data_IF_650767147189
#
_entry.id   IF_650767147189
#
_cell.length_a   1.000
_cell.length_b   1.000
_cell.length_c   1.000
_cell.angle_alpha   90.00
_cell.angle_beta   90.00
_cell.angle_gamma   90.00
#
_symmetry.space_group_name_H-M   'P 1'
#
loop_
_entity.id
_entity.type
_entity.pdbx_description
1 polymer ?
#
# COMPACT_ATOMS: atom_id res chain seq x y z
N UNK A 1 -71.49 18.08 -6.51
CA UNK A 1 -72.26 16.84 -5.59
C UNK A 1 -70.77 17.06 -4.61
N UNK A 2 -69.99 17.38 -4.50
CA UNK A 2 -68.59 16.94 -3.55
C UNK A 2 -68.75 18.37 -2.57
N UNK A 3 -69.00 19.43 -2.98
CA UNK A 3 -69.34 20.51 -2.00
C UNK A 3 -70.25 21.18 -0.98
N UNK A 4 -71.75 20.10 -1.26
CA UNK A 4 -72.60 19.57 -0.14
C UNK A 4 -72.11 18.95 1.17
N UNK A 5 -71.23 18.02 1.27
CA UNK A 5 -70.84 16.92 2.32
C UNK A 5 -69.94 17.90 3.67
N UNK A 6 -69.17 19.45 3.46
CA UNK A 6 -68.59 20.03 4.36
C UNK A 6 -69.27 21.03 4.49
N UNK A 7 -70.40 20.86 5.17
CA UNK A 7 -71.11 21.51 5.70
C UNK A 7 -70.65 21.87 7.54
N UNK A 8 -70.69 22.99 8.18
CA UNK A 8 -70.37 22.71 9.61
C UNK A 8 -71.15 22.07 10.50
N UNK A 9 -72.13 21.96 10.34
CA UNK A 9 -73.13 20.43 11.34
C UNK A 9 -72.31 19.52 10.84
N UNK A 10 -71.91 18.90 10.08
CA UNK A 10 -71.77 17.60 9.01
C UNK A 10 -70.02 17.19 10.26
N UNK A 11 -69.23 18.80 9.79
CA UNK A 11 -67.91 18.58 10.59
C UNK A 11 -67.89 18.64 11.94
N UNK A 12 -69.04 19.22 12.89
CA UNK A 12 -69.22 19.32 13.91
C UNK A 12 -69.43 17.58 14.30
N UNK A 13 -70.76 17.30 13.73
CA UNK A 13 -71.38 16.00 13.97
C UNK A 13 -70.11 15.29 13.50
N UNK A 14 -69.28 14.68 12.73
CA UNK A 14 -68.11 13.89 12.76
C UNK A 14 -67.17 13.93 13.57
N UNK A 15 -66.79 15.38 14.13
CA UNK A 15 -66.10 15.52 15.57
C UNK A 15 -66.53 15.17 16.79
N UNK A 16 -68.04 15.20 16.91
CA UNK A 16 -68.53 14.81 17.97
C UNK A 16 -68.70 12.74 17.93
N UNK A 17 -68.96 12.27 16.99
CA UNK A 17 -69.03 10.84 16.43
C UNK A 17 -67.62 10.12 16.41
N UNK A 18 -66.90 10.94 16.77
CA UNK A 18 -65.62 10.34 16.62
C UNK A 18 -65.28 10.68 18.62
N UNK A 19 -65.49 11.05 19.28
CA UNK A 19 -65.54 11.94 20.44
C UNK A 19 -64.39 12.53 20.69
N UNK A 20 -64.00 13.59 19.91
CA UNK A 20 -63.15 14.83 19.87
C UNK A 20 -63.60 15.67 20.52
N UNK A 21 -65.18 16.05 20.19
CA UNK A 21 -65.38 17.56 20.15
C UNK A 21 -67.29 17.11 21.06
N UNK A 22 -67.76 17.88 22.35
CA UNK A 22 -66.88 17.45 23.07
C UNK A 22 -66.41 15.85 23.72
N UNK A 23 -65.02 16.33 24.30
CA UNK A 23 -64.02 15.12 24.45
C UNK A 23 -64.52 13.45 24.78
N UNK A 24 -64.54 12.89 24.45
CA UNK A 24 -65.51 11.64 25.73
C UNK A 24 -64.29 10.47 25.35
N UNK A 25 -63.66 10.38 26.53
CA UNK A 25 -62.32 9.49 26.59
C UNK A 25 -63.07 7.42 25.97
N UNK A 26 -63.74 7.83 26.64
CA UNK A 26 -64.43 6.37 26.13
C UNK A 26 -64.51 5.95 24.56
N UNK A 27 -65.37 6.61 23.93
CA UNK A 27 -65.77 6.52 22.24
C UNK A 27 -64.14 6.89 21.29
N UNK A 28 -63.33 7.86 22.25
CA UNK A 28 -62.01 7.64 21.74
C UNK A 28 -61.30 6.48 21.50
N UNK A 29 -61.09 6.14 22.72
CA UNK A 29 -60.89 4.70 23.06
C UNK A 29 -60.83 3.67 22.28
N UNK A 30 -62.76 3.34 22.32
CA UNK A 30 -63.02 2.52 21.17
C UNK A 30 -62.77 2.67 19.52
N UNK A 31 -62.72 3.84 19.60
CA UNK A 31 -62.35 4.12 18.29
C UNK A 31 -60.55 3.87 17.71
N UNK A 32 -60.01 4.25 18.47
CA UNK A 32 -58.26 3.69 18.76
C UNK A 32 -58.14 2.30 18.79
N UNK A 33 -59.39 1.67 19.35
CA UNK A 33 -58.76 0.05 19.47
C UNK A 33 -59.55 -0.75 18.14
N UNK A 34 -60.58 -0.02 17.81
CA UNK A 34 -61.21 -0.15 16.24
C UNK A 34 -59.93 -0.34 15.31
N UNK A 35 -59.79 0.98 15.07
CA UNK A 35 -58.26 1.04 14.26
C UNK A 35 -56.57 0.91 14.88
N UNK A 36 -56.25 0.38 15.41
CA UNK A 36 -55.23 -0.30 15.81
C UNK A 36 -55.13 -1.58 15.95
N UNK A 37 -56.26 -1.89 15.36
CA UNK A 37 -56.04 -3.84 14.94
C UNK A 37 -55.59 -3.87 13.78
N UNK A 38 -54.65 -4.17 13.26
CA UNK A 38 -54.29 -4.49 11.87
C UNK A 38 -54.67 -5.81 11.21
N UNK A 39 -55.41 -4.72 9.98
CA UNK A 39 -56.67 -5.37 9.14
C UNK A 39 -55.80 -6.69 8.63
N UNK A 40 -56.76 -8.15 9.38
CA UNK A 40 -55.93 -9.28 8.77
C UNK A 40 -57.14 -9.00 7.28
N UNK A 41 -56.69 -9.33 6.27
CA UNK A 41 -56.99 -9.79 4.95
C UNK A 41 -57.86 -10.99 5.08
N UNK A 42 -59.43 -10.67 4.61
CA UNK A 42 -59.92 -12.17 5.01
C UNK A 42 -60.01 -13.29 3.59
N UNK A 43 -59.16 -14.60 3.86
CA UNK A 43 -58.86 -15.31 3.08
C UNK A 43 -60.25 -16.00 2.68
N UNK A 44 -59.41 -16.90 1.02
CA UNK A 44 -58.71 -18.03 0.93
C UNK A 44 -57.95 -17.91 -0.08
N UNK A 45 -57.60 -19.20 -0.50
CA UNK A 45 -56.64 -20.41 0.04
C UNK A 45 -55.32 -20.85 0.01
N UNK A 46 -55.23 -21.79 0.10
CA UNK A 46 -53.65 -22.25 0.73
C UNK A 46 -52.48 -22.51 -0.44
N UNK A 47 -51.58 -22.40 0.40
CA UNK A 47 -49.94 -24.07 0.17
C UNK A 47 -49.06 -23.04 0.95
N UNK A 48 -47.74 -24.10 1.60
CA UNK A 48 -46.92 -23.58 2.25
C UNK A 48 -46.91 -23.21 3.46
N UNK A 49 -45.73 -23.85 4.19
CA UNK A 49 -45.01 -23.31 5.87
C UNK A 49 -43.89 -22.39 5.11
N UNK A 50 -43.81 -21.06 5.27
CA UNK A 50 -42.79 -20.01 5.56
C UNK A 50 -42.91 -19.39 6.70
N UNK A 51 -41.54 -19.39 7.14
CA UNK A 51 -40.82 -18.87 8.76
C UNK A 51 -41.79 -17.22 8.84
N UNK A 52 -41.98 -17.20 10.41
CA UNK A 52 -42.00 -15.70 10.41
C UNK A 52 -41.16 -14.31 9.92
N UNK A 53 -41.40 -14.19 8.68
CA UNK A 53 -40.59 -12.85 8.18
C UNK A 53 -40.70 -11.66 9.02
N UNK A 54 -39.34 -11.66 10.13
CA UNK A 54 -39.52 -9.97 10.63
C UNK A 54 -39.31 -8.94 10.07
N UNK A 55 -39.84 -8.05 9.60
CA UNK A 55 -40.02 -6.65 8.61
C UNK A 55 -38.61 -6.19 8.89
N UNK A 56 -37.32 -6.70 8.65
CA UNK A 56 -36.27 -6.16 8.12
C UNK A 56 -35.96 -5.01 8.08
N UNK A 57 -36.12 -4.01 8.75
CA UNK A 57 -35.70 -2.37 8.11
C UNK A 57 -34.49 -2.51 6.88
N UNK A 58 -34.22 -1.51 6.04
CA UNK A 58 -33.30 -1.83 5.24
C UNK A 58 -31.84 -1.18 5.61
N UNK A 59 -31.21 -2.20 6.02
CA UNK A 59 -29.75 -1.46 6.62
C UNK A 59 -29.49 -0.30 4.85
N UNK A 60 -28.53 0.82 5.60
CA UNK A 60 -27.79 1.60 5.09
C UNK A 60 -26.93 1.08 4.10
N UNK A 61 -26.99 1.53 3.32
CA UNK A 61 -26.52 1.00 1.94
C UNK A 61 -25.43 1.12 1.32
N UNK A 62 -24.84 2.76 2.28
CA UNK A 62 -23.79 3.12 2.46
C UNK A 62 -23.36 3.07 4.02
N UNK A 63 -22.07 2.55 4.97
CA UNK A 63 -21.66 3.12 5.93
C UNK A 63 -21.43 5.05 5.56
N UNK A 64 -21.98 5.32 7.04
CA UNK A 64 -21.25 6.97 7.21
C UNK A 64 -19.79 6.97 7.18
N UNK A 65 -18.98 7.54 6.12
CA UNK A 65 -17.56 7.67 6.50
C UNK A 65 -16.88 8.23 7.56
N UNK A 66 -16.24 7.42 8.08
CA UNK A 66 -15.48 7.83 9.22
C UNK A 66 -14.15 8.28 9.19
N UNK A 67 -13.28 8.07 8.26
CA UNK A 67 -11.77 8.21 8.11
C UNK A 67 -11.95 9.46 6.58
N UNK A 68 -10.68 10.27 6.00
CA UNK A 68 -10.71 11.16 5.16
C UNK A 68 -10.80 10.23 4.11
N UNK A 69 -10.45 9.12 3.88
CA UNK A 69 -9.93 8.11 2.79
C UNK A 69 -11.26 7.75 2.75
N UNK A 70 -12.44 7.37 3.42
CA UNK A 70 -13.34 6.58 2.94
C UNK A 70 -14.31 7.90 2.52
N UNK A 71 -14.47 9.16 2.83
CA UNK A 71 -14.73 10.30 2.15
C UNK A 71 -14.40 10.49 0.48
N UNK A 72 -12.77 9.68 0.55
CA UNK A 72 -12.41 10.88 -1.05
C UNK A 72 -13.05 9.51 -1.81
N UNK A 73 -12.61 7.61 -1.16
CA UNK A 73 -13.31 6.60 -1.87
C UNK A 73 -14.80 7.19 -2.36
N UNK A 74 -15.60 7.47 -1.33
CA UNK A 74 -16.86 7.63 -1.47
C UNK A 74 -17.01 8.79 -2.84
N UNK A 75 -16.24 10.16 -2.88
CA UNK A 75 -16.46 11.37 -3.83
C UNK A 75 -16.22 10.44 -5.09
N UNK A 76 -15.08 9.52 -5.45
CA UNK A 76 -14.81 8.84 -6.45
C UNK A 76 -15.83 8.36 -7.35
N UNK A 77 -16.38 7.42 -6.04
CA UNK A 77 -17.64 6.08 -6.33
C UNK A 77 -18.91 6.92 -7.19
N UNK A 78 -19.02 7.68 -6.26
CA UNK A 78 -20.42 8.80 -6.62
C UNK A 78 -20.26 10.10 -7.94
N UNK A 79 -18.97 10.55 -8.06
CA UNK A 79 -18.17 11.10 -9.01
C UNK A 79 -18.95 10.81 -10.16
N UNK A 80 -18.17 9.54 -10.65
CA UNK A 80 -19.08 8.65 -11.65
C UNK A 80 -19.96 8.00 -11.75
N UNK A 81 -20.72 8.06 -10.87
CA UNK A 81 -22.60 7.66 -10.59
C UNK A 81 -23.22 8.54 -10.66
N UNK A 82 -22.66 10.04 -10.76
CA UNK A 82 -23.94 10.70 -11.05
C UNK A 82 -24.62 10.43 -12.25
N UNK A 83 -26.41 9.99 -12.34
CA UNK A 83 -27.37 9.80 -13.24
C UNK A 83 -27.69 10.80 -13.96
N UNK A 84 -27.40 10.25 -15.34
CA UNK A 84 -27.64 11.63 -16.32
C UNK A 84 -28.90 12.35 -16.39
N UNK A 85 -29.86 11.69 -15.29
CA UNK A 85 -31.12 11.98 -15.16
C UNK A 85 -31.41 14.04 -14.45
N UNK A 86 -30.02 14.45 -13.77
CA UNK A 86 -30.26 15.38 -13.55
C UNK A 86 -29.43 16.21 -14.86
N UNK A 87 -30.74 17.18 -15.03
CA UNK A 87 -30.56 18.78 -15.68
C UNK A 87 -29.64 19.09 -15.40
N UNK A 88 -29.17 19.88 -16.42
CA UNK A 88 -27.38 20.84 -16.73
C UNK A 88 -27.47 21.34 -15.62
N UNK A 89 -28.11 22.24 -15.13
CA UNK A 89 -28.06 23.78 -14.12
C UNK A 89 -27.66 22.01 -12.71
N UNK A 90 -28.05 21.46 -12.19
CA UNK A 90 -28.33 20.64 -11.19
C UNK A 90 -26.84 19.68 -11.20
N UNK A 91 -26.63 19.36 -12.40
CA UNK A 91 -25.57 18.70 -13.11
C UNK A 91 -24.11 19.93 -12.74
N UNK A 92 -24.07 20.90 -13.19
CA UNK A 92 -23.07 21.80 -12.94
C UNK A 92 -23.18 22.39 -11.50
N UNK A 93 -24.10 22.36 -10.53
CA UNK A 93 -23.97 22.73 -9.57
C UNK A 93 -23.32 21.62 -8.46
N UNK A 94 -23.89 19.97 -8.58
CA UNK A 94 -22.88 19.32 -8.28
C UNK A 94 -21.24 18.85 -8.51
N UNK A 95 -21.40 19.55 -9.62
CA UNK A 95 -19.69 18.84 -9.97
C UNK A 95 -19.19 20.37 -9.07
N UNK A 96 -19.41 21.57 -9.16
CA UNK A 96 -19.22 22.19 -8.36
C UNK A 96 -18.74 21.92 -6.71
N UNK A 97 -19.99 21.38 -6.44
CA UNK A 97 -20.01 20.92 -4.98
C UNK A 97 -18.85 19.89 -4.56
N UNK A 98 -19.04 18.87 -5.71
CA UNK A 98 -17.80 17.58 -5.60
C UNK A 98 -16.41 18.47 -5.10
N UNK A 99 -16.25 19.46 -6.50
CA UNK A 99 -14.81 20.22 -6.45
C UNK A 99 -14.55 20.68 -5.80
N UNK A 100 -15.39 21.40 -4.80
CA UNK A 100 -15.61 22.41 -3.50
C UNK A 100 -15.24 21.24 -2.15
N UNK A 101 -15.81 19.94 -2.20
CA UNK A 101 -15.95 19.11 -1.54
C UNK A 101 -14.34 18.22 -1.26
N UNK A 102 -13.72 18.21 -2.22
CA UNK A 102 -12.93 17.63 -2.29
C UNK A 102 -11.35 18.36 -2.08
N UNK A 103 -11.69 19.46 -2.36
CA UNK A 103 -10.62 20.84 -2.08
C UNK A 103 -10.73 20.85 0.08
N UNK A 104 -11.69 20.98 0.11
CA UNK A 104 -11.58 21.20 1.63
C UNK A 104 -11.56 19.65 2.30
N UNK A 105 -11.91 18.66 1.78
CA UNK A 105 -10.88 17.70 2.41
C UNK A 105 -9.59 17.52 2.16
N UNK A 106 -8.89 17.76 1.21
CA UNK A 106 -7.33 18.07 1.02
C UNK A 106 -6.61 19.20 2.06
N UNK A 107 -7.45 19.89 2.45
CA UNK A 107 -7.35 21.36 3.12
C UNK A 107 -7.35 20.61 4.73
N UNK A 108 -8.33 19.63 5.04
CA UNK A 108 -8.64 18.87 6.36
C UNK A 108 -7.46 18.01 6.85
N UNK A 109 -7.06 16.80 5.68
CA UNK A 109 -6.06 16.19 5.74
C UNK A 109 -4.60 16.63 6.02
N UNK A 110 -4.29 18.08 5.40
CA UNK A 110 -3.38 18.58 5.47
C UNK A 110 -2.98 19.48 6.87
N UNK A 111 -4.03 19.90 7.56
CA UNK A 111 -4.49 20.43 8.40
C UNK A 111 -3.97 19.41 9.69
N UNK A 112 -4.39 18.37 9.45
CA UNK A 112 -4.15 16.56 10.05
C UNK A 112 -2.75 16.55 10.23
N UNK A 113 -2.09 16.47 9.35
CA UNK A 113 -0.57 16.19 9.14
C UNK A 113 0.34 17.07 10.09
N UNK A 114 -0.09 18.88 9.96
CA UNK A 114 0.53 19.93 10.55
C UNK A 114 0.48 19.98 12.01
N UNK A 115 -0.76 19.15 12.21
CA UNK A 115 -0.73 19.01 14.06
C UNK A 115 -0.17 17.91 14.02
N UNK A 116 -0.07 16.94 13.65
CA UNK A 116 0.82 15.81 13.63
C UNK A 116 2.04 16.05 14.06
N UNK A 117 2.68 17.28 12.82
CA UNK A 117 3.90 17.23 13.26
C UNK A 117 4.46 18.26 14.07
N UNK A 118 3.28 19.25 14.00
CA UNK A 118 3.86 20.38 15.64
C UNK A 118 3.76 19.31 17.22
N UNK A 119 2.88 18.51 16.99
CA UNK A 119 2.81 17.74 18.14
C UNK A 119 3.61 17.19 18.62
N UNK A 120 4.65 16.52 17.30
CA UNK A 120 5.37 15.86 17.44
C UNK A 120 6.76 16.38 17.68
N UNK A 121 6.97 17.78 16.65
CA UNK A 121 7.87 18.94 17.25
C UNK A 121 7.99 19.17 18.43
N UNK A 122 6.77 19.20 19.32
CA UNK A 122 6.59 19.48 21.22
C UNK A 122 7.13 18.32 21.81
N UNK A 123 7.03 17.26 21.42
CA UNK A 123 7.10 15.68 21.94
C UNK A 123 8.72 16.21 22.05
N UNK A 124 9.28 16.37 20.60
CA UNK A 124 10.69 16.28 20.62
C UNK A 124 11.36 17.26 21.44
N UNK A 125 10.99 18.19 21.46
CA UNK A 125 11.76 19.73 22.22
C UNK A 125 11.66 19.31 23.66
N UNK A 126 10.91 18.40 23.89
CA UNK A 126 10.45 17.89 25.30
C UNK A 126 11.42 16.85 25.75
N UNK A 127 12.27 16.22 24.97
CA UNK A 127 13.28 15.29 25.02
C UNK A 127 14.71 15.68 25.80
N UNK A 128 15.17 15.83 27.13
CA UNK A 128 16.75 16.24 26.90
C UNK A 128 17.36 15.85 25.58
N UNK A 129 17.86 17.34 25.50
CA UNK A 129 18.98 17.63 23.97
C UNK A 129 19.75 16.14 24.25
N UNK A 130 20.60 15.52 22.85
CA UNK A 130 21.84 14.93 23.52
C UNK A 130 23.12 15.62 23.69
N UNK A 131 23.77 15.54 24.13
CA UNK A 131 24.63 16.85 24.57
C UNK A 131 24.24 17.84 25.49
N UNK A 132 22.76 18.26 26.13
CA UNK A 132 22.80 19.03 27.37
C UNK A 132 23.25 17.72 28.39
N UNK A 133 24.27 17.32 29.10
CA UNK A 133 25.00 16.67 29.70
C UNK A 133 24.31 17.21 31.09
N UNK A 134 23.53 16.32 31.78
CA UNK A 134 23.23 16.97 33.29
C UNK A 134 25.23 16.97 33.85
N UNK A 135 25.54 17.89 34.29
CA UNK A 135 26.71 17.56 35.28
C UNK A 135 25.98 16.90 36.51
N UNK A 136 26.73 15.65 36.66
CA UNK A 136 26.37 14.80 37.79
C UNK A 136 24.97 15.44 38.81
N UNK A 137 23.99 15.17 39.04
CA UNK A 137 23.29 15.47 40.30
C UNK A 137 23.42 14.87 41.51
N UNK A 138 24.66 14.99 42.15
CA UNK A 138 24.44 14.34 43.78
C UNK A 138 25.46 13.58 43.31
N UNK A 139 26.99 13.41 43.42
CA UNK A 139 27.55 12.28 43.69
C UNK A 139 28.98 12.17 43.60
N UNK A 140 29.68 12.17 44.23
CA UNK A 140 31.22 12.26 44.59
C UNK A 140 31.65 11.21 44.08
N UNK A 141 32.31 11.62 42.47
CA UNK A 141 32.74 10.02 41.27
C UNK A 141 34.23 9.72 42.37
N UNK A 142 34.48 9.00 42.81
CA UNK A 142 35.58 8.31 43.31
C UNK A 142 36.64 8.11 41.88
N UNK A 143 37.81 8.63 42.45
CA UNK A 143 38.84 8.15 41.61
C UNK A 143 39.11 7.08 40.86
N UNK A 144 39.10 6.22 41.69
CA UNK A 144 38.90 4.78 40.77
C UNK A 144 38.02 4.47 39.81
N UNK A 145 36.73 4.74 40.44
CA UNK A 145 35.54 4.40 39.55
C UNK A 145 35.44 5.24 37.99
N UNK A 146 36.06 6.58 38.03
CA UNK A 146 36.62 7.67 36.95
C UNK A 146 37.77 6.97 35.96
N UNK A 147 38.50 6.25 36.52
CA UNK A 147 39.40 5.31 35.52
C UNK A 147 39.01 4.11 35.34
N UNK A 148 38.02 3.49 36.17
CA UNK A 148 37.45 2.06 35.29
C UNK A 148 36.47 2.49 34.43
N UNK A 149 35.53 3.70 34.37
CA UNK A 149 34.91 4.37 33.21
C UNK A 149 35.46 4.36 31.85
N UNK A 150 36.81 5.03 32.08
CA UNK A 150 37.98 5.18 31.30
C UNK A 150 38.31 4.33 30.25
N UNK A 151 38.66 3.29 31.46
CA UNK A 151 38.90 1.90 30.84
C UNK A 151 38.28 1.13 30.03
N UNK A 152 36.66 0.65 30.48
CA UNK A 152 35.42 0.34 29.71
C UNK A 152 35.33 1.41 28.43
N UNK A 153 35.33 2.77 28.52
CA UNK A 153 35.34 3.53 26.80
C UNK A 153 36.35 3.18 26.23
N UNK A 154 37.51 2.95 26.47
CA UNK A 154 38.67 2.69 25.63
C UNK A 154 38.47 1.45 25.27
N UNK A 155 38.04 0.23 26.37
CA UNK A 155 37.72 -0.94 25.68
C UNK A 155 37.03 -1.23 24.57
N UNK A 156 35.45 -0.76 24.96
CA UNK A 156 34.59 -0.70 23.86
C UNK A 156 34.84 0.10 22.71
N UNK A 157 35.91 1.35 22.43
CA UNK A 157 36.65 1.85 21.39
C UNK A 157 37.14 0.94 20.61
N UNK A 158 38.10 0.34 21.52
CA UNK A 158 38.79 -0.89 20.92
C UNK A 158 38.33 -1.92 19.98
N UNK A 159 37.10 -2.37 20.45
CA UNK A 159 36.65 -3.39 20.01
C UNK A 159 35.46 -3.02 18.84
N UNK A 160 35.08 -1.74 18.59
CA UNK A 160 34.78 -0.71 17.65
C UNK A 160 35.27 -0.88 16.55
N UNK A 161 36.71 -0.48 16.46
CA UNK A 161 37.93 -0.27 15.89
C UNK A 161 38.30 -1.84 15.23
N UNK A 162 38.14 -2.98 16.15
CA UNK A 162 39.12 -4.44 15.84
C UNK A 162 37.89 -5.12 14.76
N UNK A 163 36.38 -4.53 15.36
CA UNK A 163 34.99 -4.94 14.53
C UNK A 163 34.85 -4.24 13.12
N UNK A 164 35.13 -2.95 13.01
CA UNK A 164 35.33 -2.14 11.77
C UNK A 164 36.31 -2.64 11.03
N UNK A 165 37.63 -2.69 11.47
CA UNK A 165 38.81 -3.45 10.86
C UNK A 165 38.59 -5.25 10.06
N UNK A 166 37.92 -5.88 10.55
CA UNK A 166 37.68 -7.52 10.71
C UNK A 166 36.73 -7.24 9.29
N UNK A 167 35.25 -6.46 9.60
CA UNK A 167 34.47 -6.04 8.60
C UNK A 167 34.93 -5.88 7.22
N UNK A 168 36.12 -5.03 6.97
CA UNK A 168 36.52 -4.25 6.00
C UNK A 168 37.31 -5.64 5.28
N UNK A 169 38.42 -6.50 6.48
CA UNK A 169 38.49 -7.22 5.65
C UNK A 169 38.29 -8.20 5.03
N UNK A 170 36.90 -8.47 5.52
CA UNK A 170 35.81 -9.80 5.41
C UNK A 170 34.99 -9.29 3.74
N UNK A 171 35.30 -7.70 4.04
CA UNK A 171 34.73 -7.32 2.54
C UNK A 171 35.10 -7.47 1.45
N UNK A 172 36.57 -7.05 1.78
CA UNK A 172 37.47 -6.95 0.78
C UNK A 172 38.00 -8.83 -0.14
N UNK A 173 37.51 -9.54 1.25
CA UNK A 173 37.76 -10.76 0.58
C UNK A 173 37.20 -11.56 -0.58
N UNK A 174 35.89 -10.77 0.32
CA UNK A 174 34.36 -11.34 -0.23
C UNK A 174 34.10 -10.48 -2.06
N UNK A 175 35.17 -9.56 -1.96
CA UNK A 175 35.00 -8.65 -3.25
C UNK A 175 35.95 -9.42 -4.42
N UNK A 176 37.19 -9.78 -3.58
CA UNK A 176 38.82 -10.81 -4.78
C UNK A 176 38.17 -11.63 -5.16
N UNK A 177 37.28 -12.69 -4.34
CA UNK A 177 36.49 -13.67 -4.41
C UNK A 177 35.13 -13.61 -5.58
N UNK A 178 34.54 -12.29 -5.69
CA UNK A 178 33.43 -12.33 -6.84
C UNK A 178 34.16 -12.12 -7.72
N UNK A 179 35.73 -11.32 -7.90
CA UNK A 179 36.36 -11.01 -9.18
C UNK A 179 37.08 -12.53 -9.83
N UNK A 180 37.77 -13.23 -8.92
CA UNK A 180 38.03 -14.76 -9.70
C UNK A 180 36.74 -15.47 -9.76
N UNK A 181 35.80 -15.57 -9.28
CA UNK A 181 34.64 -16.05 -9.95
C UNK A 181 34.15 -15.64 -11.36
N UNK A 182 34.02 -14.71 -11.35
CA UNK A 182 33.52 -13.83 -12.36
C UNK A 182 34.71 -13.93 -13.82
N UNK A 183 36.02 -13.40 -13.62
CA UNK A 183 37.11 -13.92 -14.32
C UNK A 183 37.33 -15.38 -15.19
N UNK A 184 37.20 -16.28 -14.20
CA UNK A 184 36.91 -17.67 -14.08
C UNK A 184 35.90 -18.13 -15.06
N UNK A 185 34.61 -17.59 -14.92
CA UNK A 185 33.58 -17.49 -15.91
C UNK A 185 34.10 -16.67 -17.34
N UNK A 186 34.78 -15.64 -17.20
CA UNK A 186 34.86 -15.13 -18.92
C UNK A 186 35.85 -16.11 -19.01
N UNK A 187 36.91 -16.87 -18.88
CA UNK A 187 38.31 -17.34 -19.02
C UNK A 187 37.69 -18.63 -19.77
N UNK A 188 36.62 -19.61 -18.47
CA UNK A 188 35.64 -20.66 -19.15
C UNK A 188 35.08 -20.23 -20.43
N UNK A 189 34.28 -19.07 -20.80
CA UNK A 189 33.55 -18.88 -21.89
C UNK A 189 34.72 -18.25 -23.24
N UNK A 190 35.77 -17.94 -23.10
CA UNK A 190 36.68 -17.65 -23.80
C UNK A 190 37.40 -19.22 -24.63
N UNK A 191 37.80 -20.12 -23.71
CA UNK A 191 38.45 -21.32 -24.23
C UNK A 191 37.78 -21.98 -24.88
N UNK A 192 36.18 -21.65 -24.41
CA UNK A 192 35.04 -23.01 -25.42
C UNK A 192 34.94 -22.03 -26.34
N UNK A 193 35.20 -20.83 -27.37
CA UNK A 193 35.41 -20.38 -28.20
C UNK A 193 36.47 -20.54 -28.97
N UNK A 194 37.84 -20.74 -28.25
CA UNK A 194 39.44 -20.98 -28.73
C UNK A 194 38.89 -22.79 -29.10
N UNK A 195 38.37 -23.31 -28.47
CA UNK A 195 38.42 -24.86 -28.55
C UNK A 195 37.28 -25.02 -30.30
N UNK A 196 36.28 -23.95 -29.95
CA UNK A 196 35.41 -23.89 -31.50
C UNK A 196 35.76 -23.54 -32.82
N UNK A 197 36.73 -22.66 -32.85
CA UNK A 197 37.42 -22.26 -33.65
C UNK A 197 38.69 -22.89 -33.90
N UNK A 198 39.60 -24.01 -33.30
CA UNK A 198 40.58 -24.89 -33.50
C UNK A 198 40.03 -26.03 -33.98
N UNK A 199 38.78 -26.71 -33.26
CA UNK A 199 38.18 -27.64 -34.17
C UNK A 199 37.43 -27.18 -35.59
N UNK A 200 37.01 -26.25 -35.75
CA UNK A 200 36.56 -25.32 -37.68
C UNK A 200 37.63 -25.83 -38.24
N UNK A 201 39.16 -25.44 -37.85
CA UNK A 201 40.40 -25.05 -38.43
C UNK A 201 40.97 -26.58 -38.95
N UNK A 202 41.23 -27.21 -38.03
CA UNK A 202 41.69 -28.43 -38.03
C UNK A 202 40.30 -29.76 -38.86
N UNK A 203 39.22 -28.99 -38.83
CA UNK A 203 38.19 -29.89 -39.80
C UNK A 203 38.70 -29.25 -41.29
N UNK A 204 39.26 -28.77 -41.24
CA UNK A 204 39.33 -27.65 -42.62
C UNK A 204 40.48 -27.86 -43.27
N UNK A 205 41.81 -28.33 -42.44
CA UNK A 205 43.08 -28.31 -43.00
C UNK A 205 43.66 -27.57 -42.65
N UNK A 206 43.31 -26.25 -41.97
CA UNK A 206 44.05 -25.21 -42.02
C UNK A 206 45.14 -24.92 -40.56
N UNK A 207 46.50 -24.88 -40.84
CA UNK A 207 47.32 -24.15 -39.94
C UNK A 207 46.18 -23.19 -39.07
N UNK A 208 46.75 -23.93 -37.89
CA UNK A 208 45.72 -22.92 -36.18
C UNK A 208 46.87 -21.42 -36.01
N UNK A 209 46.17 -20.69 -36.27
CA UNK A 209 46.67 -19.57 -35.51
C UNK A 209 47.11 -19.28 -34.71
N UNK A 210 48.86 -18.62 -34.11
CA UNK A 210 49.29 -18.63 -33.09
C UNK A 210 48.56 -17.90 -32.16
N UNK A 211 47.57 -17.42 -31.91
CA UNK A 211 46.44 -17.01 -30.84
C UNK A 211 45.86 -17.68 -30.43
N UNK A 212 45.50 -18.74 -31.25
CA UNK A 212 45.08 -19.74 -30.62
C UNK A 212 45.76 -20.77 -30.22
N UNK A 213 46.70 -21.22 -30.56
CA UNK A 213 47.62 -22.26 -29.24
C UNK A 213 47.40 -22.61 -28.66
N UNK A 214 47.64 -21.60 -26.99
CA UNK A 214 47.56 -21.77 -25.95
C UNK A 214 46.80 -21.63 -25.47
N UNK A 215 46.69 -22.34 -24.25
CA UNK A 215 44.79 -23.10 -23.61
C UNK A 215 44.86 -21.65 -22.52
N UNK A 216 43.51 -21.23 -22.59
CA UNK A 216 43.07 -20.12 -21.73
C UNK A 216 43.37 -20.54 -20.53
N UNK A 217 43.96 -20.07 -19.60
CA UNK A 217 43.95 -20.55 -17.99
C UNK A 217 42.94 -19.86 -17.58
N UNK A 218 41.96 -20.62 -16.23
CA UNK A 218 40.83 -20.19 -15.64
C UNK A 218 41.60 -19.73 -14.31
N UNK A 219 41.79 -18.75 -13.83
CA UNK A 219 41.84 -17.86 -12.55
C UNK A 219 40.98 -18.43 -11.61
N UNK A 220 39.98 -18.80 -11.74
CA UNK A 220 39.54 -19.36 -10.49
C UNK A 220 39.79 -20.86 -10.06
N UNK A 221 40.21 -21.45 -11.06
CA UNK A 221 40.58 -23.47 -10.87
C UNK A 221 42.20 -22.85 -10.28
N UNK A 222 42.91 -22.21 -10.55
CA UNK A 222 44.29 -22.31 -10.68
C UNK A 222 44.50 -21.20 -8.84
N UNK A 223 43.59 -20.47 -8.48
CA UNK A 223 43.33 -20.26 -6.97
C UNK A 223 43.17 -21.20 -5.58
N UNK A 224 42.62 -22.30 -6.52
CA UNK A 224 42.45 -23.20 -5.38
C UNK A 224 41.06 -22.91 -4.40
N UNK A 225 40.29 -21.89 -4.92
CA UNK A 225 38.97 -21.00 -3.79
C UNK A 225 37.85 -22.15 -3.76
N UNK A 226 37.79 -22.97 -2.88
CA UNK A 226 36.45 -24.10 -3.05
C UNK A 226 34.99 -23.14 -2.96
N UNK A 227 35.00 -22.58 -3.84
CA UNK A 227 33.30 -21.90 -3.92
C UNK A 227 32.26 -23.02 -3.43
N UNK A 228 32.25 -23.45 -1.97
CA UNK A 228 30.56 -24.34 -1.95
C UNK A 228 29.57 -23.26 -2.38
N UNK A 229 29.01 -24.38 -3.72
CA UNK A 229 27.77 -23.45 -4.66
C UNK A 229 26.45 -24.30 -3.75
N UNK A 230 25.99 -23.14 -2.90
CA UNK A 230 25.18 -23.58 -2.26
C UNK A 230 23.42 -23.41 -3.12
N UNK A 231 23.50 -24.51 -4.30
CA UNK A 231 22.54 -24.46 -5.20
C UNK A 231 21.70 -25.67 -5.64
N UNK A 232 20.99 -26.07 -4.44
CA UNK A 232 20.24 -27.15 -4.43
C UNK A 232 18.85 -26.89 -5.23
N UNK A 233 18.21 -27.13 -5.98
CA UNK A 233 17.21 -27.39 -6.40
C UNK A 233 16.75 -26.32 -7.62
N UNK A 234 16.24 -26.31 -8.72
CA UNK A 234 15.86 -27.33 -9.34
C UNK A 234 15.57 -27.22 -11.29
N UNK A 235 15.35 -28.15 -11.90
CA UNK A 235 15.26 -28.20 -13.25
C UNK A 235 13.86 -27.39 -13.62
N UNK A 236 13.45 -26.67 -14.60
CA UNK A 236 12.40 -26.19 -14.98
C UNK A 236 12.69 -25.42 -16.38
N UNK A 237 12.28 -26.27 -17.54
CA UNK A 237 11.76 -25.56 -19.31
C UNK A 237 11.02 -24.12 -19.30
N UNK A 238 11.31 -23.61 -19.86
CA UNK A 238 10.32 -22.50 -20.30
C UNK A 238 10.64 -21.54 -21.37
N UNK A 239 11.14 -22.15 -22.58
CA UNK A 239 11.50 -21.08 -23.80
C UNK A 239 9.93 -20.51 -23.92
N UNK A 240 9.71 -19.12 -24.20
CA UNK A 240 8.76 -18.05 -25.14
C UNK A 240 9.70 -16.87 -25.49
N UNK A 241 9.98 -16.69 -26.85
CA UNK A 241 10.62 -15.80 -27.70
C UNK A 241 9.35 -15.00 -27.51
N UNK A 242 10.13 -13.08 -27.55
CA UNK A 242 8.90 -12.26 -28.06
C UNK A 242 9.51 -11.42 -28.89
N UNK A 243 9.44 -11.23 -30.21
CA UNK A 243 10.62 -10.28 -31.16
C UNK A 243 9.53 -9.01 -30.71
N UNK A 244 10.69 -8.30 -31.51
CA UNK A 244 10.53 -6.59 -31.91
C UNK A 244 11.38 -6.13 -31.49
N UNK A 245 12.33 -5.50 -32.55
CA UNK A 245 12.34 -4.62 -33.42
C UNK A 245 12.24 -3.33 -33.71
N UNK A 246 13.54 -2.59 -34.16
CA UNK A 246 13.82 -1.40 -34.17
C UNK A 246 15.29 -1.18 -34.33
N UNK A 247 15.57 -1.00 -35.25
CA UNK A 247 17.22 -0.83 -36.02
C UNK A 247 17.04 0.38 -36.94
N UNK A 248 17.22 1.84 -36.00
CA UNK A 248 17.89 2.39 -36.84
C UNK A 248 19.19 3.02 -36.73
N UNK A 249 19.89 3.02 -37.83
CA UNK A 249 21.27 3.60 -38.23
C UNK A 249 21.73 4.78 -38.61
N UNK A 250 22.36 5.70 -38.31
CA UNK A 250 23.27 6.90 -38.90
C UNK A 250 24.11 6.79 -37.78
N UNK A 251 25.78 6.39 -38.56
CA UNK A 251 26.53 7.12 -39.28
C UNK A 251 26.54 8.61 -39.31
N UNK A 252 27.34 9.18 -39.71
CA UNK A 252 29.25 8.94 -38.80
C UNK A 252 29.68 9.53 -38.48
N UNK A 253 31.38 9.25 -38.10
CA UNK A 253 32.55 10.67 -38.70
C UNK A 253 32.80 11.47 -37.21
N UNK A 254 34.27 11.76 -37.53
CA UNK A 254 35.39 11.72 -36.62
C UNK A 254 36.08 12.53 -36.61
N UNK A 255 36.54 12.40 -35.31
CA UNK A 255 38.30 13.15 -34.66
C UNK A 255 38.45 13.75 -33.24
N UNK A 256 39.09 12.56 -32.57
CA UNK A 256 40.85 13.34 -32.58
C UNK A 256 41.58 14.11 -32.10
N UNK A 257 41.86 14.52 -30.86
CA UNK A 257 42.64 15.20 -29.99
C UNK A 257 43.24 16.34 -30.68
N UNK A 258 43.04 17.59 -30.05
CA UNK A 258 44.29 18.08 -29.55
C UNK A 258 44.32 19.18 -27.75
#
# INVERSE_FOLDING_TARGET
>A
MRELTFKESTIQSAFRKAGIWPISYNTALEKLRTYSQPTQPTQPTPIGPIEPNSPTLPRSITPIPTTYRDVEEGLQRWGERVPEAFSSPSRQSYGNWLTGAARVLATGQLQELDLRAVRQQVKNSKKPRPGWGRLQVGGELRASEAYELQAQKAELQAQKLATAKARKESQAYKQAQKQLHRAGFEARKQERLRKKSVAYDTKLGLPIPSELEDPITDPEADSGSEYKSASEGGSGRGSRRGSGRGSEQSENFVDLDF
#
